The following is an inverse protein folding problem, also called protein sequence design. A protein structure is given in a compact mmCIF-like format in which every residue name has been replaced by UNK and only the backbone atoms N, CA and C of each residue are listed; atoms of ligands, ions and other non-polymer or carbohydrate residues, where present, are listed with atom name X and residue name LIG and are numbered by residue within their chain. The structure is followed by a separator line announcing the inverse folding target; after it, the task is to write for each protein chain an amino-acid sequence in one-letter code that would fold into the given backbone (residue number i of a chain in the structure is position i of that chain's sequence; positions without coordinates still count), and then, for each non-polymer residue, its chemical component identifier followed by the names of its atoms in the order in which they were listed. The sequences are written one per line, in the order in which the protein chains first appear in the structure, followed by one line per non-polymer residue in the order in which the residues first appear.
data_IF_928515155638
#
_entry.id   IF_928515155638
#
_cell.length_a   1.000
_cell.length_b   1.000
_cell.length_c   1.000
_cell.angle_alpha   90.00
_cell.angle_beta   90.00
_cell.angle_gamma   90.00
#
_symmetry.space_group_name_H-M   'P 1'
#
loop_
_entity.id
_entity.type
_entity.pdbx_description
1 polymer ?
#
# COMPACT_ATOMS: atom_id res chain seq x y z
N UNK A 1 -15.77 12.84 17.31
CA UNK A 1 -15.23 11.20 17.29
C UNK A 1 -15.74 10.61 15.80
N UNK A 2 -17.16 10.95 16.02
CA UNK A 2 -17.85 10.22 14.88
C UNK A 2 -17.96 10.69 13.37
N UNK A 3 -17.79 12.24 13.47
CA UNK A 3 -17.89 12.55 11.97
C UNK A 3 -16.22 12.46 11.37
N UNK A 4 -15.50 11.97 12.21
CA UNK A 4 -13.69 11.96 11.82
C UNK A 4 -13.92 10.39 11.13
N UNK A 5 -14.49 9.71 11.91
CA UNK A 5 -15.09 8.48 11.51
C UNK A 5 -15.38 8.41 10.15
N UNK A 6 -16.30 8.81 9.88
CA UNK A 6 -17.76 9.28 8.71
C UNK A 6 -16.67 9.89 7.40
N UNK A 7 -15.49 11.18 8.26
CA UNK A 7 -15.15 11.81 6.92
C UNK A 7 -13.43 10.76 6.01
N UNK A 8 -13.43 9.96 7.35
CA UNK A 8 -12.43 8.70 6.88
C UNK A 8 -13.04 7.97 5.97
N UNK A 9 -14.19 7.02 6.43
CA UNK A 9 -15.17 6.49 5.19
C UNK A 9 -15.38 6.91 4.08
N UNK A 10 -16.07 7.80 4.15
CA UNK A 10 -15.81 8.95 2.53
C UNK A 10 -15.08 8.90 2.04
N UNK A 11 -13.51 9.31 2.51
CA UNK A 11 -12.42 9.09 1.83
C UNK A 11 -12.41 7.88 1.32
N UNK A 12 -12.38 6.93 1.35
CA UNK A 12 -12.69 5.36 1.13
C UNK A 12 -13.81 4.84 0.39
N UNK A 13 -14.67 5.76 0.04
CA UNK A 13 -15.62 5.42 -0.76
C UNK A 13 -16.75 4.90 -0.26
N UNK A 14 -16.68 4.73 0.38
CA UNK A 14 -18.24 4.55 1.69
C UNK A 14 -19.29 5.97 1.71
N UNK A 15 -20.03 5.75 1.37
CA UNK A 15 -21.47 6.58 0.98
C UNK A 15 -21.74 6.40 2.36
N UNK A 16 -23.11 7.17 2.49
CA UNK A 16 -23.93 7.51 3.54
C UNK A 16 -24.32 6.15 4.22
N UNK A 17 -24.83 5.80 3.42
CA UNK A 17 -26.12 4.27 3.48
C UNK A 17 -24.87 3.08 4.11
N UNK A 18 -23.92 3.46 3.34
CA UNK A 18 -22.98 2.18 3.37
C UNK A 18 -22.18 2.25 5.26
N UNK A 19 -21.91 3.23 5.90
CA UNK A 19 -21.53 3.83 6.74
C UNK A 19 -22.40 2.91 8.04
N UNK A 20 -23.67 2.51 7.81
CA UNK A 20 -24.21 1.57 9.04
C UNK A 20 -24.85 0.50 8.59
N UNK A 21 -24.07 -0.39 7.47
CA UNK A 21 -24.54 -1.57 6.97
C UNK A 21 -23.41 -2.24 7.74
N UNK A 22 -23.72 -3.26 8.08
CA UNK A 22 -22.85 -4.59 8.64
C UNK A 22 -21.99 -5.12 8.26
N UNK A 23 -20.89 -5.31 8.46
CA UNK A 23 -19.57 -5.91 7.87
C UNK A 23 -19.76 -7.11 7.06
N UNK A 24 -20.61 -8.09 7.48
CA UNK A 24 -20.85 -8.91 6.91
C UNK A 24 -21.68 -8.93 5.73
N UNK A 25 -22.21 -7.78 5.26
CA UNK A 25 -22.57 -7.59 3.82
C UNK A 25 -22.04 -7.07 3.03
N UNK A 26 -20.91 -6.57 3.46
CA UNK A 26 -20.02 -5.59 2.26
C UNK A 26 -19.35 -6.88 1.29
N UNK A 27 -19.12 -6.07 0.23
CA UNK A 27 -17.85 -7.37 -0.64
C UNK A 27 -16.70 -7.07 -0.07
N UNK A 28 -16.03 -7.88 -1.18
CA UNK A 28 -14.43 -8.28 -0.93
C UNK A 28 -13.66 -6.91 -0.42
N UNK A 29 -13.78 -6.06 -1.51
CA UNK A 29 -12.85 -4.75 -1.96
C UNK A 29 -13.43 -4.09 -0.64
N UNK A 30 -14.73 -3.96 -0.04
CA UNK A 30 -15.20 -2.89 0.66
C UNK A 30 -14.32 -3.20 2.47
N UNK A 31 -14.52 -4.99 2.07
CA UNK A 31 -13.66 -4.81 3.72
C UNK A 31 -12.49 -5.12 3.73
N UNK A 32 -11.90 -5.10 2.28
CA UNK A 32 -10.26 -4.66 2.82
C UNK A 32 -10.29 -3.05 2.82
N UNK A 33 -10.92 -2.58 2.65
CA UNK A 33 -11.45 -0.86 2.70
C UNK A 33 -11.40 -0.58 3.94
N UNK A 34 -12.31 -0.92 4.11
CA UNK A 34 -12.97 -1.16 5.84
C UNK A 34 -11.82 -1.16 6.89
N UNK A 35 -10.97 -2.42 6.68
CA UNK A 35 -9.78 -2.99 7.57
C UNK A 35 -8.71 -1.59 6.99
N UNK A 36 -8.50 -1.15 6.46
CA UNK A 36 -7.22 -0.07 6.12
C UNK A 36 -7.79 1.03 6.61
N UNK A 37 -9.34 1.47 6.64
CA UNK A 37 -9.59 2.50 7.55
C UNK A 37 -9.17 2.40 8.58
N UNK A 38 -9.87 0.88 9.57
CA UNK A 38 -9.61 0.65 10.80
C UNK A 38 -8.31 0.97 11.48
N UNK A 39 -7.09 0.31 10.79
CA UNK A 39 -5.82 0.19 10.44
C UNK A 39 -5.46 1.92 10.84
N UNK A 40 -5.65 2.71 10.18
CA UNK A 40 -5.26 4.12 10.26
C UNK A 40 -6.09 5.09 10.81
N UNK A 41 -6.78 4.34 11.92
CA UNK A 41 -7.45 5.36 12.84
C UNK A 41 -7.11 4.74 14.72
N UNK A 42 -5.96 3.77 14.29
CA UNK A 42 -5.35 3.78 15.41
C UNK A 42 -4.24 4.12 15.69
N UNK A 43 -3.61 4.44 16.91
CA UNK A 43 -2.17 5.58 17.05
C UNK A 43 -1.09 4.08 16.99
N UNK A 44 -0.75 4.09 15.69
CA UNK A 44 0.46 2.94 15.69
C UNK A 44 1.59 3.56 15.42
N UNK A 45 2.62 3.21 15.58
CA UNK A 45 4.10 3.75 14.94
C UNK A 45 4.51 2.92 13.84
N UNK A 46 4.36 1.61 13.82
CA UNK A 46 4.46 1.10 12.52
C UNK A 46 3.62 0.22 12.14
N UNK A 47 3.42 0.09 10.59
CA UNK A 47 2.19 -0.23 9.83
C UNK A 47 2.76 -1.08 8.84
N UNK A 48 2.72 -2.71 8.76
CA UNK A 48 3.15 -3.65 7.59
C UNK A 48 1.58 -4.04 7.10
N UNK A 49 1.95 -3.93 5.98
CA UNK A 49 1.15 -4.31 4.93
C UNK A 49 1.47 -5.43 4.03
N UNK A 50 1.26 -6.27 3.56
CA UNK A 50 1.16 -7.50 2.37
C UNK A 50 0.40 -7.59 1.48
N UNK A 51 0.63 -7.09 0.60
CA UNK A 51 0.38 -7.27 -0.67
C UNK A 51 -1.25 -6.71 -0.50
N UNK A 52 -1.17 -5.52 0.05
CA UNK A 52 -2.41 -4.38 0.21
C UNK A 52 -3.71 -3.90 -0.89
N UNK A 53 -2.72 -4.60 -2.00
CA UNK A 53 -3.64 -3.90 -3.58
C UNK A 53 -4.33 -5.05 -4.19
N UNK A 54 -3.72 -6.27 -3.54
CA UNK A 54 -4.46 -7.30 -4.55
C UNK A 54 -5.89 -7.35 -4.89
N UNK A 55 -6.30 -7.61 -5.94
CA UNK A 55 -7.55 -7.61 -6.32
C UNK A 55 -8.23 -6.40 -5.94
N UNK A 56 -7.66 -5.17 -5.69
CA UNK A 56 -8.47 -4.11 -5.94
C UNK A 56 -8.06 -3.16 -7.35
N UNK A 57 -9.51 -2.34 -7.71
CA UNK A 57 -9.37 -1.87 -8.59
C UNK A 57 -8.26 -0.49 -8.86
N UNK A 58 -8.15 0.46 -9.75
CA UNK A 58 -7.33 1.43 -10.06
C UNK A 58 -7.48 2.53 -9.21
N UNK A 59 -8.88 2.96 -8.84
CA UNK A 59 -9.14 3.88 -8.00
C UNK A 59 -9.09 3.80 -6.47
N UNK A 60 -9.34 2.80 -5.95
CA UNK A 60 -9.25 2.28 -4.77
C UNK A 60 -8.06 2.03 -4.50
N UNK A 61 -6.80 1.42 -4.97
CA UNK A 61 -5.16 1.64 -5.01
C UNK A 61 -4.83 2.76 -4.93
N UNK A 62 -5.49 4.13 -5.82
CA UNK A 62 -4.80 5.54 -5.50
C UNK A 62 -5.59 5.97 -3.80
N UNK A 63 -6.86 5.55 -3.70
CA UNK A 63 -6.82 6.38 -2.60
C UNK A 63 -6.36 5.47 -1.23
N UNK A 64 -5.78 4.28 -1.40
CA UNK A 64 -5.29 3.77 -0.09
C UNK A 64 -3.83 4.48 -0.59
N UNK A 65 -3.03 4.89 -1.62
CA UNK A 65 -1.95 5.15 -1.49
C UNK A 65 -1.84 6.60 -1.28
N UNK A 66 -2.85 7.34 -1.22
CA UNK A 66 -3.51 8.67 -0.69
C UNK A 66 -3.05 8.73 0.75
N UNK A 67 -3.67 7.80 1.16
CA UNK A 67 -3.95 7.68 2.84
C UNK A 67 -2.43 7.14 2.96
N UNK A 68 -2.00 6.51 2.91
CA UNK A 68 -0.54 5.67 3.36
C UNK A 68 0.74 7.12 3.06
N UNK A 69 0.97 7.87 2.33
CA UNK A 69 1.36 8.46 1.84
C UNK A 69 1.38 9.72 3.59
N UNK A 70 -0.10 10.00 3.75
CA UNK A 70 -0.42 11.21 5.04
C UNK A 70 0.34 10.06 6.42
N UNK A 71 0.88 8.74 6.22
CA UNK A 71 0.77 7.55 7.10
C UNK A 71 1.83 8.82 8.19
N UNK A 72 2.36 9.49 9.29
CA UNK A 72 3.45 9.84 10.20
C UNK A 72 4.42 8.78 10.49
N UNK A 73 4.01 7.43 10.60
CA UNK A 73 5.04 6.36 11.21
C UNK A 73 5.80 5.78 10.26
N UNK A 74 6.35 4.56 10.72
CA UNK A 74 7.30 3.36 9.86
C UNK A 74 6.26 2.66 9.04
N UNK A 75 6.42 2.57 7.69
CA UNK A 75 5.60 1.57 7.07
C UNK A 75 6.32 0.67 6.22
N UNK A 76 5.94 -0.32 6.53
CA UNK A 76 6.36 -1.28 5.45
C UNK A 76 5.55 -1.68 5.14
N UNK A 77 5.71 -1.88 3.33
CA UNK A 77 5.20 -2.96 2.31
C UNK A 77 5.99 -3.81 1.69
N UNK A 78 4.89 -4.43 1.32
CA UNK A 78 5.09 -6.10 0.79
C UNK A 78 4.46 -6.11 -0.69
N UNK A 79 4.68 -5.98 -1.95
CA UNK A 79 3.86 -5.57 -2.78
C UNK A 79 4.90 -6.10 -4.09
N UNK A 80 3.99 -6.30 -5.40
CA UNK A 80 4.73 -6.61 -6.68
C UNK A 80 3.89 -5.21 -7.25
N UNK A 81 3.30 -4.79 -7.12
CA UNK A 81 2.73 -3.57 -7.58
C UNK A 81 3.69 -2.52 -7.62
N UNK A 82 4.39 -2.23 -8.58
CA UNK A 82 5.48 -1.06 -8.96
C UNK A 82 4.83 0.37 -8.61
N UNK A 83 3.60 0.44 -9.50
CA UNK A 83 2.77 1.82 -9.51
C UNK A 83 2.27 2.36 -7.87
N UNK A 84 2.36 1.20 -7.56
CA UNK A 84 1.67 1.45 -6.15
C UNK A 84 3.04 1.53 -5.27
N UNK A 85 3.67 1.14 -5.45
CA UNK A 85 5.37 1.56 -4.33
C UNK A 85 5.50 2.65 -4.95
N UNK A 86 5.51 3.25 -6.05
CA UNK A 86 6.41 4.37 -6.32
C UNK A 86 5.70 5.69 -5.66
N UNK A 87 6.99 6.20 -4.48
CA UNK A 87 6.45 7.66 -4.86
C UNK A 87 6.01 6.73 -2.73
N UNK A 88 5.63 5.95 -2.21
CA UNK A 88 5.36 5.59 -1.14
C UNK A 88 7.27 5.02 -0.63
N UNK A 89 7.36 4.22 -1.46
CA UNK A 89 8.91 3.83 -0.50
C UNK A 89 10.41 4.79 -0.92
N UNK A 90 10.88 4.82 0.21
CA UNK A 90 12.18 5.59 0.26
C UNK A 90 13.01 4.70 0.27
N UNK A 91 12.99 3.83 0.25
CA UNK A 91 14.06 2.15 0.75
C UNK A 91 12.94 1.27 0.27
N UNK A 92 14.62 -0.33 -0.87
CA UNK A 92 13.95 -1.06 -0.89
C UNK A 92 14.76 -2.25 -0.28
N UNK A 93 14.02 -3.13 -0.25
CA UNK A 93 14.85 -4.56 0.37
C UNK A 93 14.16 -5.53 -0.24
N UNK A 94 15.21 -6.12 -1.49
CA UNK A 94 15.24 -7.18 -2.05
C UNK A 94 15.74 -8.12 -1.61
N UNK A 95 14.69 -8.93 -1.48
CA UNK A 95 15.17 -10.83 -1.27
C UNK A 95 15.28 -11.57 -2.12
N UNK A 96 16.84 -12.30 -2.07
CA UNK A 96 16.79 -13.77 -3.11
C UNK A 96 18.21 -14.14 -2.95
N UNK A 97 18.34 -14.93 -3.41
CA UNK A 97 19.83 -15.74 -3.29
C UNK A 97 20.27 -15.76 -1.79
N UNK A 98 19.19 -16.19 -1.21
CA UNK A 98 19.59 -16.55 0.42
C UNK A 98 19.99 -15.00 1.04
N UNK A 99 19.89 -13.65 0.41
CA UNK A 99 20.36 -12.83 1.30
C UNK A 99 19.34 -11.58 0.63
N UNK A 100 19.68 -10.56 1.78
CA UNK A 100 18.48 -9.08 1.88
C UNK A 100 19.39 -8.56 1.38
N UNK A 101 19.14 -7.54 0.46
CA UNK A 101 20.00 -6.19 -0.32
C UNK A 101 19.13 -5.42 0.20
N UNK A 102 20.07 -4.46 0.89
CA UNK A 102 19.13 -2.86 1.02
C UNK A 102 19.28 -1.89 -0.25
N UNK A 103 18.48 -1.40 -0.53
CA UNK A 103 18.93 -0.07 -1.52
C UNK A 103 17.87 0.81 -1.06
N UNK A 104 18.88 1.64 -1.62
CA UNK A 104 18.55 3.29 -0.84
C UNK A 104 17.94 4.22 -2.28
N UNK A 105 17.03 3.22 -2.77
CA UNK A 105 16.32 4.22 -4.00
C UNK A 105 14.82 4.43 -4.32
N UNK A 106 14.51 5.09 -5.60
CA UNK A 106 13.16 4.58 -5.26
C UNK A 106 12.84 3.52 -6.30
N UNK A 107 11.75 3.33 -6.39
CA UNK A 107 11.11 1.72 -7.04
C UNK A 107 11.69 1.57 -8.52
N UNK A 108 11.77 3.37 -9.01
CA UNK A 108 11.57 3.21 -9.99
C UNK A 108 13.32 3.24 -10.34
N UNK A 109 14.32 3.75 -9.65
CA UNK A 109 15.69 3.46 -10.14
C UNK A 109 16.27 2.28 -9.41
N UNK A 110 15.50 1.27 -8.53
CA UNK A 110 16.00 -0.01 -8.32
C UNK A 110 15.37 -0.97 -9.55
N UNK A 111 14.26 -0.20 -10.40
CA UNK A 111 13.77 -2.01 -11.21
C UNK A 111 14.91 -1.16 -12.31
N UNK A 112 15.64 0.06 -12.50
CA UNK A 112 16.48 0.81 -13.44
C UNK A 112 17.52 -0.12 -13.60
N UNK A 113 18.24 -0.34 -12.19
CA UNK A 113 19.40 -1.11 -11.84
C UNK A 113 19.19 -2.55 -12.06
N UNK A 114 18.20 -3.09 -11.71
CA UNK A 114 17.96 -4.60 -12.24
C UNK A 114 18.10 -4.64 -13.60
N UNK A 115 17.16 -3.88 -14.73
CA UNK A 115 17.29 -4.25 -15.71
C UNK A 115 18.97 -3.55 -16.84
N UNK A 116 19.86 -3.14 -15.88
CA UNK A 116 20.93 -2.92 -16.40
C UNK A 116 21.72 -4.41 -15.92
N UNK A 117 21.49 -4.64 -14.87
CA UNK A 117 22.68 -5.94 -14.21
C UNK A 117 22.00 -7.07 -15.03
N UNK A 118 20.76 -7.10 -15.28
CA UNK A 118 20.13 -8.39 -16.81
C UNK A 118 20.64 -8.01 -17.86
N UNK A 119 20.96 -7.03 -18.27
CA UNK A 119 21.35 -6.60 -19.74
C UNK A 119 22.96 -6.99 -19.54
N UNK A 120 24.14 -7.07 -18.88
CA UNK A 120 25.30 -6.70 -18.02
C UNK A 120 25.34 -8.67 -18.33
N UNK A 121 24.68 -9.07 -17.84
CA UNK A 121 24.53 -10.47 -18.10
C UNK A 121 24.55 -11.16 -20.02
N UNK A 122 23.53 -10.42 -20.24
CA UNK A 122 23.12 -11.17 -21.42
C UNK A 122 24.58 -11.07 -22.27
N UNK A 123 25.23 -9.87 -21.97
CA UNK A 123 26.58 -9.23 -23.03
C UNK A 123 27.97 -10.18 -22.28
N UNK A 124 27.54 -11.27 -21.46
CA UNK A 124 28.62 -12.22 -20.76
C UNK A 124 28.41 -13.57 -21.60
#
# INVERSE_FOLDING_TARGET
IRTQIKNLLGAFMFSGDDTTKKVKILSGGEKTRLALVKLLLEPVNVLILDEPTNHLDMRTKDIIKSALKDFDGTLILVSHDRDFLDGLAEKVFEFGHKRVKEHFETITGFMALKKMESLREIEK
#
